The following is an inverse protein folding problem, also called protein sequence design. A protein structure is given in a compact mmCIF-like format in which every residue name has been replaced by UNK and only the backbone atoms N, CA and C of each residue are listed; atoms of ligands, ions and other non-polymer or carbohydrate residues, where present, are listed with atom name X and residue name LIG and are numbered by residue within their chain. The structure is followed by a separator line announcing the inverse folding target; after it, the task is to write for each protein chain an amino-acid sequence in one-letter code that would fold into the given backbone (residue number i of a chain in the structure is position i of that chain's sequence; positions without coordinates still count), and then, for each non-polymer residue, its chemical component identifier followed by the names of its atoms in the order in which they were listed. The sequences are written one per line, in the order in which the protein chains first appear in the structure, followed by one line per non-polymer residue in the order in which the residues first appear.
data_IF_972195286986
#
_entry.id   IF_972195286986
#
_cell.length_a   1.000
_cell.length_b   1.000
_cell.length_c   1.000
_cell.angle_alpha   90.00
_cell.angle_beta   90.00
_cell.angle_gamma   90.00
#
_symmetry.space_group_name_H-M   'P 1'
#
loop_
_entity.id
_entity.type
_entity.pdbx_description
1 polymer ?
#
# COMPACT_ATOMS: atom_id res chain seq x y z
N UNK A 1 27.28 -8.19 17.61
CA UNK A 1 25.76 -8.48 17.48
C UNK A 1 24.99 -7.63 18.35
N UNK A 2 24.05 -6.71 17.65
CA UNK A 2 22.97 -6.23 18.69
C UNK A 2 21.79 -6.86 17.83
N UNK A 3 21.09 -7.55 18.34
CA UNK A 3 19.81 -8.01 17.96
C UNK A 3 18.72 -6.60 18.20
N UNK A 4 18.34 -5.94 17.18
CA UNK A 4 17.51 -5.41 17.07
C UNK A 4 15.98 -6.21 17.12
N UNK A 5 15.26 -6.45 18.29
CA UNK A 5 14.01 -6.94 18.71
C UNK A 5 12.98 -5.89 18.41
N UNK A 6 12.63 -5.73 17.16
CA UNK A 6 11.59 -4.98 16.22
C UNK A 6 11.45 -3.33 15.78
N UNK A 7 12.31 -3.21 14.78
CA UNK A 7 12.44 -1.79 14.24
C UNK A 7 11.25 -1.76 13.37
N UNK A 8 10.07 -2.80 13.22
CA UNK A 8 9.30 -2.79 12.78
C UNK A 8 8.00 -2.10 13.09
N UNK A 9 7.38 -1.50 12.47
CA UNK A 9 6.12 -1.09 12.82
C UNK A 9 4.94 -1.89 13.00
N UNK A 10 3.68 -1.67 13.16
CA UNK A 10 2.34 -2.60 13.00
C UNK A 10 1.87 -2.75 11.39
N UNK A 11 2.43 -2.03 10.92
CA UNK A 11 1.85 -1.92 9.55
C UNK A 11 3.39 -3.26 8.69
N UNK A 12 3.99 -2.72 9.25
CA UNK A 12 5.41 -3.54 8.06
C UNK A 12 5.52 -4.72 8.66
N UNK A 13 4.88 -5.72 9.96
CA UNK A 13 4.82 -6.67 10.67
C UNK A 13 3.52 -7.14 10.12
N UNK A 14 2.47 -6.78 9.82
CA UNK A 14 1.23 -7.17 8.96
C UNK A 14 1.49 -7.34 7.46
N UNK A 15 1.78 -6.54 6.75
CA UNK A 15 2.32 -6.61 5.68
C UNK A 15 3.15 -7.83 5.12
N UNK A 16 4.19 -7.94 6.14
CA UNK A 16 5.40 -9.07 5.71
C UNK A 16 4.91 -10.60 6.09
N UNK A 17 3.89 -10.34 6.96
CA UNK A 17 3.04 -11.91 7.67
C UNK A 17 2.52 -12.08 6.27
N UNK A 18 1.43 -11.34 6.02
CA UNK A 18 0.52 -11.65 5.19
C UNK A 18 1.20 -12.10 3.70
N UNK A 19 2.40 -10.62 3.33
CA UNK A 19 2.55 -11.25 1.91
C UNK A 19 3.87 -12.48 2.32
N UNK A 20 4.12 -13.08 2.87
CA UNK A 20 5.07 -14.22 3.36
C UNK A 20 4.25 -15.25 2.68
N UNK A 21 2.73 -15.49 3.02
CA UNK A 21 1.68 -16.72 2.76
C UNK A 21 1.89 -15.93 0.91
N UNK A 22 1.09 -14.98 0.81
CA UNK A 22 0.70 -14.61 -1.04
C UNK A 22 1.88 -15.25 -1.87
N UNK A 23 3.03 -14.90 -1.39
CA UNK A 23 4.03 -14.78 -2.72
C UNK A 23 4.65 -16.39 -2.82
N UNK A 24 3.98 -17.52 -2.18
CA UNK A 24 3.84 -18.73 -2.27
C UNK A 24 3.05 -19.09 -3.55
N UNK A 25 1.83 -18.29 -3.49
CA UNK A 25 0.74 -18.41 -4.83
C UNK A 25 0.85 -17.52 -5.66
N UNK A 26 1.35 -16.32 -6.36
CA UNK A 26 1.34 -15.44 -6.95
C UNK A 26 2.40 -14.78 -6.96
N UNK A 27 3.15 -13.76 -7.98
CA UNK A 27 3.01 -12.33 -7.76
C UNK A 27 2.62 -11.11 -7.08
N UNK A 28 3.08 -10.94 -6.40
CA UNK A 28 2.15 -9.30 -5.46
C UNK A 28 3.07 -8.04 -5.98
N UNK A 29 2.38 -7.04 -6.07
CA UNK A 29 3.02 -6.04 -5.71
C UNK A 29 2.19 -5.27 -4.78
N UNK A 30 2.89 -3.93 -4.14
CA UNK A 30 2.24 -3.45 -2.97
C UNK A 30 2.27 -1.60 -3.66
N UNK A 31 1.11 -0.99 -3.85
CA UNK A 31 1.12 0.22 -4.31
C UNK A 31 0.41 1.38 -3.15
N UNK A 32 0.17 2.55 -3.89
CA UNK A 32 -0.48 3.51 -3.50
C UNK A 32 0.19 4.27 -2.06
N UNK A 33 -0.80 4.50 -0.82
CA UNK A 33 0.20 5.03 0.30
C UNK A 33 0.93 4.28 0.93
N UNK A 34 1.05 3.10 1.18
CA UNK A 34 2.21 2.51 1.69
C UNK A 34 3.58 2.58 1.17
N UNK A 35 3.32 2.66 -0.07
CA UNK A 35 4.83 2.58 -0.92
C UNK A 35 4.94 3.97 -0.06
N UNK A 36 4.37 5.33 -0.24
CA UNK A 36 4.90 6.37 0.15
C UNK A 36 5.51 6.96 1.44
N UNK A 37 4.51 5.28 2.07
CA UNK A 37 4.83 5.63 4.51
C UNK A 37 6.40 4.79 4.10
N UNK A 38 6.20 3.67 3.55
CA UNK A 38 7.35 3.06 3.55
C UNK A 38 8.87 4.17 3.35
N UNK A 39 8.64 4.91 2.76
CA UNK A 39 10.13 5.71 2.06
C UNK A 39 9.67 7.23 3.45
N UNK A 40 8.94 6.82 4.52
CA UNK A 40 9.27 8.12 5.38
C UNK A 40 7.90 9.19 5.63
N UNK A 41 7.11 9.34 4.63
CA UNK A 41 6.08 9.79 4.38
C UNK A 41 5.19 9.51 5.84
N UNK A 42 4.37 10.72 6.63
CA UNK A 42 3.43 10.20 7.12
C UNK A 42 2.36 10.97 6.90
N UNK A 43 1.16 10.01 6.86
CA UNK A 43 -0.30 10.58 6.75
C UNK A 43 -1.33 10.14 6.82
N UNK A 44 -1.14 9.02 8.08
CA UNK A 44 -2.33 8.30 8.66
C UNK A 44 -3.17 7.21 7.79
N UNK A 45 -2.68 6.88 6.49
CA UNK A 45 -3.84 5.46 6.36
C UNK A 45 -3.31 4.11 6.82
N UNK A 46 -4.53 3.53 7.21
CA UNK A 46 -4.30 2.08 7.79
C UNK A 46 -4.40 0.76 6.48
N UNK A 47 -4.88 1.26 5.39
CA UNK A 47 -4.88 0.76 4.33
C UNK A 47 -3.37 0.15 3.97
N UNK A 48 -3.68 -1.56 3.26
CA UNK A 48 -2.17 -1.66 2.52
C UNK A 48 -3.07 -2.08 0.91
N UNK A 49 -2.70 -1.77 -0.11
CA UNK A 49 -3.32 -2.01 -1.53
C UNK A 49 -2.21 -2.57 -1.95
N UNK A 50 -2.76 -4.21 -2.56
CA UNK A 50 -1.85 -5.35 -2.96
C UNK A 50 -2.57 -5.38 -4.43
N UNK A 51 -1.56 -5.79 -5.64
CA UNK A 51 -2.20 -5.80 -7.00
C UNK A 51 -1.50 -7.41 -7.05
N UNK A 52 -2.37 -8.22 -7.01
CA UNK A 52 -1.54 -9.72 -7.68
C UNK A 52 -2.24 -10.25 -9.02
N UNK A 53 -1.16 -11.13 -9.49
CA UNK A 53 -1.68 -11.71 -10.86
C UNK A 53 -3.15 -12.35 -10.64
N UNK A 54 -3.43 -12.53 -11.58
CA UNK A 54 -5.14 -13.64 -11.98
C UNK A 54 -4.52 -15.02 -11.72
N UNK A 55 -4.80 -15.42 -10.30
CA UNK A 55 -4.62 -16.62 -10.01
C UNK A 55 -6.20 -17.85 -10.45
N UNK A 56 -5.97 -19.26 -10.43
CA UNK A 56 -7.26 -20.09 -10.74
C UNK A 56 -7.76 -19.85 -9.34
N UNK A 57 -9.45 -20.19 -9.12
CA UNK A 57 -9.46 -20.74 -8.04
C UNK A 57 -9.25 -21.71 -7.05
N UNK A 58 -8.90 -22.55 -7.21
CA UNK A 58 -7.84 -24.01 -6.88
C UNK A 58 -6.93 -23.42 -5.99
N UNK A 59 -6.53 -22.33 -6.77
CA UNK A 59 -4.89 -22.02 -6.24
C UNK A 59 -5.06 -20.79 -4.99
N UNK A 60 -6.09 -20.23 -5.25
CA UNK A 60 -6.93 -19.00 -4.57
C UNK A 60 -7.44 -19.71 -3.20
N UNK A 61 -8.05 -20.81 -3.26
CA UNK A 61 -8.51 -21.95 -2.29
C UNK A 61 -7.48 -22.11 -0.91
N UNK A 62 -6.46 -22.57 -1.77
CA UNK A 62 -5.76 -22.77 -1.17
C UNK A 62 -4.54 -21.57 -0.29
N UNK A 63 -4.70 -20.94 -1.21
CA UNK A 63 -4.46 -19.43 -0.23
C UNK A 63 -5.08 -19.30 0.78
N UNK A 64 -6.72 -18.82 0.47
CA UNK A 64 -7.32 -18.21 1.72
C UNK A 64 -7.29 -19.66 2.99
N UNK A 65 -6.92 -21.49 2.45
CA UNK A 65 -6.88 -21.69 3.79
C UNK A 65 -5.44 -21.30 4.54
N UNK A 66 -4.32 -21.17 3.76
CA UNK A 66 -3.05 -20.70 4.46
C UNK A 66 -3.41 -19.60 5.51
N UNK A 67 -4.10 -18.73 4.74
CA UNK A 67 -4.44 -16.97 5.06
C UNK A 67 -5.39 -17.82 6.30
N UNK A 68 -6.62 -18.14 6.51
CA UNK A 68 -7.05 -18.68 7.51
C UNK A 68 -6.19 -19.33 8.99
N UNK A 69 -5.81 -20.48 8.18
CA UNK A 69 -4.76 -20.97 9.44
C UNK A 69 -3.65 -20.04 10.09
N UNK A 70 -2.98 -18.71 9.55
CA UNK A 70 -2.04 -17.77 9.56
C UNK A 70 -2.82 -16.34 10.52
N UNK A 71 -4.01 -16.24 11.52
CA UNK A 71 -4.18 -15.36 12.19
C UNK A 71 -5.28 -13.66 11.16
N UNK A 72 -4.95 -14.02 10.09
CA UNK A 72 -6.12 -13.52 8.99
C UNK A 72 -7.66 -14.10 9.00
N UNK A 73 -8.18 -13.04 8.49
CA UNK A 73 -9.84 -13.03 8.15
C UNK A 73 -9.86 -12.02 6.78
N UNK A 74 -11.31 -12.33 6.19
CA UNK A 74 -11.55 -11.74 4.96
C UNK A 74 -12.61 -10.86 5.68
N UNK A 75 -12.68 -9.60 5.76
CA UNK A 75 -13.93 -9.30 5.80
C UNK A 75 -15.00 -9.17 4.88
N UNK A 76 -14.86 -9.70 3.77
CA UNK A 76 -16.35 -9.68 3.02
C UNK A 76 -17.17 -10.82 3.13
N UNK A 77 -16.52 -12.25 3.44
CA UNK A 77 -17.15 -13.62 3.40
C UNK A 77 -15.96 -14.78 3.70
N UNK A 78 -16.58 -15.89 4.33
CA UNK A 78 -15.62 -17.11 4.70
C UNK A 78 -15.73 -17.93 4.07
N UNK A 79 -16.33 -17.57 2.51
CA UNK A 79 -16.87 -19.10 1.58
C UNK A 79 -15.83 -18.36 0.52
N UNK A 80 -14.82 -19.03 0.59
CA UNK A 80 -14.11 -18.92 -0.68
C UNK A 80 -14.24 -18.98 -2.16
N UNK A 81 -15.79 -19.44 -2.18
CA UNK A 81 -15.92 -19.55 -3.76
C UNK A 81 -17.20 -18.19 -4.18
N UNK A 82 -17.53 -17.87 -2.78
CA UNK A 82 -18.11 -16.38 -2.60
C UNK A 82 -17.47 -15.38 -2.96
N UNK A 83 -15.91 -14.96 -2.09
CA UNK A 83 -14.92 -14.37 -2.22
C UNK A 83 -14.45 -14.34 -3.91
N UNK A 84 -14.41 -15.16 -4.17
CA UNK A 84 -13.31 -15.23 -5.61
C UNK A 84 -14.51 -14.67 -6.64
N UNK A 85 -15.74 -15.06 -6.85
CA UNK A 85 -16.61 -15.22 -8.09
C UNK A 85 -17.52 -13.83 -7.46
N UNK A 86 -17.80 -13.34 -6.68
CA UNK A 86 -18.46 -12.25 -6.43
C UNK A 86 -17.63 -11.24 -6.34
N UNK A 87 -16.71 -11.01 -5.90
CA UNK A 87 -15.43 -9.63 -5.76
C UNK A 87 -14.33 -9.90 -6.69
N UNK A 88 -13.47 -10.99 -6.11
CA UNK A 88 -12.07 -10.56 -7.24
C UNK A 88 -12.35 -10.71 -8.93
N UNK A 89 -12.76 -12.23 -9.41
CA UNK A 89 -13.82 -12.35 -10.59
C UNK A 89 -14.19 -10.83 -11.65
N UNK A 90 -14.92 -10.29 -10.92
CA UNK A 90 -15.87 -8.80 -11.04
C UNK A 90 -14.98 -7.56 -10.81
N UNK A 91 -13.55 -8.05 -10.16
CA UNK A 91 -12.51 -6.37 -10.79
C UNK A 91 -13.12 -6.29 -9.37
N UNK A 92 -13.79 -6.63 -8.54
CA UNK A 92 -13.47 -5.89 -7.11
C UNK A 92 -12.35 -6.11 -6.22
N UNK A 93 -12.19 -5.51 -5.01
CA UNK A 93 -10.91 -5.80 -4.06
C UNK A 93 -11.42 -6.88 -3.20
N UNK A 94 -11.38 -7.60 -2.20
CA UNK A 94 -10.93 -7.82 -0.82
C UNK A 94 -10.03 -7.49 0.40
N UNK A 95 -10.60 -7.54 1.25
CA UNK A 95 -9.82 -7.11 2.30
C UNK A 95 -9.55 -8.05 3.48
N UNK A 96 -8.41 -8.09 3.68
CA UNK A 96 -7.83 -9.01 4.81
C UNK A 96 -7.34 -8.48 6.28
N UNK A 97 -7.38 -8.84 7.20
CA UNK A 97 -7.15 -8.11 8.58
C UNK A 97 -6.85 -8.95 9.25
N UNK A 98 -6.06 -8.64 10.61
CA UNK A 98 -5.67 -9.82 12.21
C UNK A 98 -7.44 -10.40 12.39
N UNK A 99 -7.44 -11.63 13.03
CA UNK A 99 -8.50 -12.12 13.14
C UNK A 99 -9.37 -11.15 14.24
N UNK A 100 -10.20 -10.74 14.73
CA UNK A 100 -11.25 -10.07 15.49
C UNK A 100 -10.64 -8.79 15.62
N UNK A 101 -9.74 -7.92 14.22
CA UNK A 101 -9.70 -6.74 13.99
C UNK A 101 -10.57 -6.04 13.11
N UNK A 102 -10.14 -5.02 12.60
CA UNK A 102 -10.82 -3.94 11.26
C UNK A 102 -9.27 -3.41 10.82
N UNK A 103 -8.43 -3.01 11.47
CA UNK A 103 -7.23 -2.22 11.09
C UNK A 103 -6.21 -3.04 11.42
N UNK A 104 -5.22 -3.21 10.92
CA UNK A 104 -4.32 -2.32 9.53
C UNK A 104 -5.40 -3.51 9.07
N UNK A 105 -5.75 -2.95 7.41
CA UNK A 105 -5.94 -3.52 6.52
C UNK A 105 -5.68 -3.70 5.33
N UNK A 106 -5.30 -5.07 4.62
CA UNK A 106 -5.04 -5.24 3.16
C UNK A 106 -5.82 -4.81 2.26
N UNK A 107 -5.96 -4.28 1.18
CA UNK A 107 -6.99 -4.39 0.33
C UNK A 107 -6.14 -4.83 -1.08
N UNK A 108 -6.56 -6.21 -1.19
CA UNK A 108 -5.92 -7.08 -2.43
C UNK A 108 -7.25 -7.44 -3.73
N UNK A 109 -6.37 -7.51 -4.80
CA UNK A 109 -6.91 -7.08 -6.48
C UNK A 109 -6.19 -7.93 -7.30
N UNK A 110 -6.88 -8.33 -8.00
CA UNK A 110 -6.45 -9.04 -9.25
C UNK A 110 -6.26 -7.61 -9.92
N UNK A 111 -4.95 -7.86 -11.19
CA UNK A 111 -5.03 -6.86 -11.86
C UNK A 111 -5.77 -6.93 -13.22
N UNK A 112 -6.37 -5.54 -12.99
CA UNK A 112 -7.62 -5.35 -13.94
C UNK A 112 -7.04 -4.29 -15.21
N UNK A 113 -6.25 -3.64 -15.40
CA UNK A 113 -5.42 -2.74 -16.54
C UNK A 113 -3.88 -3.35 -16.72
N UNK A 114 -3.50 -2.86 -18.18
CA UNK A 114 -2.35 -2.94 -18.71
C UNK A 114 -1.52 -2.04 -17.67
N UNK A 115 -1.71 -1.27 -17.25
CA UNK A 115 -0.93 -0.33 -16.35
C UNK A 115 -0.69 -1.02 -14.92
N UNK A 116 -1.63 -1.95 -14.43
CA UNK A 116 -1.35 -2.71 -13.36
C UNK A 116 -0.50 -3.98 -13.64
N UNK A 117 -0.89 -4.58 -14.77
CA UNK A 117 -0.17 -5.76 -15.16
C UNK A 117 1.41 -5.15 -15.63
N UNK A 118 1.79 -4.11 -16.01
CA UNK A 118 2.99 -3.34 -15.82
C UNK A 118 3.69 -3.10 -14.89
N UNK A 119 3.24 -2.31 -13.86
CA UNK A 119 3.67 -2.42 -12.09
C UNK A 119 3.77 -3.48 -11.70
N UNK A 120 3.08 -4.61 -11.82
CA UNK A 120 3.21 -5.93 -11.15
C UNK A 120 4.48 -6.58 -11.80
N UNK A 121 4.75 -6.04 -12.97
CA UNK A 121 5.95 -7.05 -14.16
C UNK A 121 7.25 -6.17 -13.74
N UNK A 122 7.14 -4.63 -13.43
CA UNK A 122 8.23 -3.55 -12.45
C UNK A 122 8.29 -3.78 -11.36
N UNK A 123 7.56 -4.73 -10.73
CA UNK A 123 7.90 -4.76 -9.14
C UNK A 123 9.08 -4.59 -8.65
N UNK A 124 9.82 -3.65 -7.66
CA UNK A 124 11.22 -4.13 -7.08
C UNK A 124 11.14 -3.99 -5.49
N UNK A 125 12.41 -4.06 -5.49
CA UNK A 125 12.33 -4.10 -3.56
C UNK A 125 13.40 -2.79 -3.32
N UNK A 126 12.80 -1.69 -2.30
CA UNK A 126 13.71 -0.32 -2.27
C UNK A 126 14.53 -0.71 -1.08
N UNK A 127 15.34 -0.59 -0.88
CA UNK A 127 16.77 -1.18 -0.03
C UNK A 127 16.11 0.16 1.64
N UNK A 128 16.17 1.23 0.92
CA UNK A 128 16.13 2.58 1.94
C UNK A 128 14.40 2.31 2.86
N UNK A 129 13.54 1.22 2.34
CA UNK A 129 12.56 0.64 3.59
C UNK A 129 13.03 -0.17 4.49
N UNK A 130 13.82 -0.80 4.26
CA UNK A 130 14.84 -1.54 5.21
C UNK A 130 13.71 -3.62 5.48
N UNK A 131 12.61 -3.28 4.36
CA UNK A 131 11.63 -4.39 4.00
C UNK A 131 12.24 -5.30 3.22
N UNK A 132 12.20 -6.53 3.19
CA UNK A 132 12.42 -7.41 2.24
C UNK A 132 11.06 -8.08 1.14
N UNK A 133 10.23 -6.97 0.82
CA UNK A 133 9.11 -7.23 0.31
C UNK A 133 9.07 -6.40 -1.36
N UNK A 134 8.05 -6.67 -2.10
CA UNK A 134 7.72 -6.11 -3.45
C UNK A 134 6.87 -4.74 -3.53
N UNK A 135 7.61 -3.47 -3.87
CA UNK A 135 6.48 -2.11 -4.65
C UNK A 135 6.60 -2.38 -5.49
N UNK A 136 6.01 -1.61 -5.86
CA UNK A 136 5.62 -0.75 -7.10
C UNK A 136 6.73 0.14 -7.26
N UNK A 137 7.40 0.29 -8.42
CA UNK A 137 8.46 1.45 -9.10
C UNK A 137 8.11 2.28 -8.29
N UNK A 138 8.83 3.54 -7.83
CA UNK A 138 8.92 5.38 -7.84
C UNK A 138 8.26 5.84 -8.86
N UNK A 139 8.69 5.42 -10.17
CA UNK A 139 8.24 6.22 -11.59
C UNK A 139 6.32 5.88 -11.42
N UNK A 140 6.05 4.46 -11.26
CA UNK A 140 4.87 3.83 -11.18
C UNK A 140 4.55 4.70 -10.39
N UNK A 141 4.68 4.34 -8.76
CA UNK A 141 3.53 5.66 -8.09
C UNK A 141 3.53 6.97 -8.19
N UNK A 142 4.77 7.65 -9.04
CA UNK A 142 4.60 8.63 -9.14
C UNK A 142 3.69 9.48 -10.27
N UNK A 143 3.44 8.51 -11.05
CA UNK A 143 2.43 8.59 -12.52
C UNK A 143 0.97 8.44 -12.16
N UNK A 144 0.70 7.12 -11.25
CA UNK A 144 -0.34 7.03 -10.74
C UNK A 144 -1.06 8.21 -10.05
N UNK A 145 -0.03 8.63 -8.92
CA UNK A 145 -0.50 9.29 -7.88
C UNK A 145 -0.67 10.89 -8.51
N UNK A 146 0.08 11.16 -9.19
CA UNK A 146 -0.50 12.64 -10.23
C UNK A 146 -1.52 12.63 -11.43
N UNK A 147 -1.30 11.24 -11.86
CA UNK A 147 -2.12 11.58 -13.12
C UNK A 147 -3.08 10.92 -13.32
N UNK A 148 -4.02 9.86 -12.22
CA UNK A 148 -4.80 9.01 -11.88
C UNK A 148 -5.54 9.45 -11.09
N UNK A 149 -5.03 9.42 -9.79
CA UNK A 149 -5.62 9.81 -8.48
C UNK A 149 -5.96 11.23 -8.10
N UNK A 150 -4.85 11.83 -8.30
CA UNK A 150 -4.94 13.80 -8.43
C UNK A 150 -5.42 13.92 -7.16
N UNK A 151 -5.22 13.82 -6.01
CA UNK A 151 -5.75 14.03 -4.98
C UNK A 151 -4.74 14.79 -4.21
N UNK A 152 -5.01 16.28 -3.56
CA UNK A 152 -3.65 16.81 -2.58
C UNK A 152 -3.11 15.90 -1.86
N UNK A 153 -3.63 15.22 -1.00
CA UNK A 153 -2.25 14.19 -0.18
C UNK A 153 -1.73 13.30 -1.38
N UNK A 154 -2.29 12.59 -2.88
CA UNK A 154 -1.56 11.86 -3.47
C UNK A 154 -0.48 13.03 -4.12
N UNK A 155 -0.63 14.45 -4.68
CA UNK A 155 0.23 15.07 -4.85
C UNK A 155 1.36 15.35 -3.76
N UNK A 156 0.77 15.31 -2.93
CA UNK A 156 2.45 15.43 -1.64
C UNK A 156 2.97 14.42 -1.75
N UNK A 157 2.27 12.92 -1.72
CA UNK A 157 3.15 11.27 -1.57
C UNK A 157 4.05 11.85 -3.26
N UNK A 158 3.94 11.88 -4.21
CA UNK A 158 4.50 12.25 -5.63
C UNK A 158 5.55 13.30 -5.27
N UNK A 159 5.26 14.26 -4.87
CA UNK A 159 6.22 15.48 -4.29
C UNK A 159 7.27 14.80 -3.63
N UNK A 160 7.15 14.34 -2.67
CA UNK A 160 7.80 13.52 -1.20
C UNK A 160 8.75 12.35 -2.03
N UNK A 161 8.40 11.39 -3.04
CA UNK A 161 9.15 10.47 -3.97
C UNK A 161 10.06 11.07 -4.98
N UNK A 162 9.86 11.64 -5.79
CA UNK A 162 10.51 13.23 -6.37
C UNK A 162 11.35 13.72 -5.90
N UNK A 163 11.43 14.47 -4.57
CA UNK A 163 12.53 14.36 -4.16
C UNK A 163 13.34 13.64 -3.44
N UNK A 164 13.12 13.18 -2.75
CA UNK A 164 13.75 11.89 -2.35
C UNK A 164 14.90 11.10 -3.31
N UNK A 165 13.91 10.81 -4.52
CA UNK A 165 14.64 9.96 -5.47
C UNK A 165 14.97 10.73 -7.01
N UNK A 166 15.00 11.81 -7.00
CA UNK A 166 15.57 13.08 -7.99
C UNK A 166 16.57 12.46 -8.77
N UNK A 167 18.03 12.00 -8.51
CA UNK A 167 19.20 11.53 -9.13
C UNK A 167 18.49 10.21 -9.74
N UNK A 168 17.85 9.65 -9.33
CA UNK A 168 17.70 8.02 -10.36
C UNK A 168 16.63 8.31 -10.81
N UNK A 169 15.40 8.77 -10.69
CA UNK A 169 14.20 8.94 -11.35
C UNK A 169 14.29 9.11 -12.99
N UNK A 170 13.64 7.80 -13.41
CA UNK A 170 13.52 8.12 -14.80
C UNK A 170 12.15 8.84 -15.39
N UNK A 171 12.49 10.12 -15.96
CA UNK A 171 11.31 11.30 -16.29
C UNK A 171 10.71 10.33 -17.75
N UNK A 172 11.22 9.67 -18.41
CA UNK A 172 10.56 8.86 -19.77
C UNK A 172 9.95 7.69 -19.15
N UNK A 173 10.11 6.96 -17.92
CA UNK A 173 9.72 6.04 -18.03
C UNK A 173 8.24 6.72 -16.83
N UNK A 174 8.03 7.73 -15.85
CA UNK A 174 6.89 8.19 -15.76
C UNK A 174 6.29 8.70 -16.77
N UNK A 175 6.66 9.40 -17.50
CA UNK A 175 5.84 9.70 -19.08
C UNK A 175 5.30 8.50 -19.75
N UNK A 176 5.87 7.51 -19.64
CA UNK A 176 5.37 6.55 -20.70
C UNK A 176 4.45 5.68 -19.27
N UNK A 177 4.67 5.36 -18.28
CA UNK A 177 3.36 4.92 -17.80
C UNK A 177 2.01 5.85 -17.59
N UNK A 178 2.18 7.12 -17.65
CA UNK A 178 1.04 8.25 -17.58
C UNK A 178 0.43 7.79 -19.28
N UNK A 179 1.23 7.50 -20.10
CA UNK A 179 0.76 7.72 -21.62
C UNK A 179 -0.10 5.89 -21.50
N UNK A 180 0.07 5.36 -20.40
CA UNK A 180 -0.61 3.87 -20.53
C UNK A 180 -1.78 4.55 -19.87
N UNK A 181 -1.77 4.82 -18.50
CA UNK A 181 -2.92 5.38 -18.13
C UNK A 181 -3.83 6.31 -18.98
N UNK A 182 -3.51 6.85 -19.47
CA UNK A 182 -4.05 7.76 -20.98
C UNK A 182 -5.03 7.18 -21.86
N UNK A 183 -4.22 6.06 -22.47
CA UNK A 183 -4.86 4.68 -23.35
C UNK A 183 -5.93 4.18 -22.57
N UNK A 184 -5.80 3.99 -21.05
CA UNK A 184 -6.52 2.76 -20.64
C UNK A 184 -7.98 3.91 -20.40
N UNK A 185 -7.70 5.13 -20.01
CA UNK A 185 -8.77 6.34 -19.70
C UNK A 185 -9.62 6.27 -21.03
N UNK A 186 -8.69 6.42 -22.21
CA UNK A 186 -9.48 6.69 -23.69
C UNK A 186 -10.56 5.29 -23.83
N UNK A 187 -9.82 3.85 -23.44
CA UNK A 187 -10.82 3.00 -23.89
C UNK A 187 -11.96 2.53 -23.20
N UNK A 188 -11.50 3.15 -21.86
CA UNK A 188 -12.42 2.91 -20.94
C UNK A 188 -14.13 3.58 -21.22
N UNK A 189 -13.46 5.05 -21.99
CA UNK A 189 -14.42 6.01 -22.32
C UNK A 189 -15.15 5.62 -23.27
N UNK A 190 -14.84 5.12 -24.50
CA UNK A 190 -14.82 4.38 -25.88
C UNK A 190 -16.24 3.44 -26.03
N UNK A 191 -15.74 2.47 -24.52
CA UNK A 191 -16.61 1.37 -24.74
C UNK A 191 -17.48 1.78 -23.93
N UNK A 192 -18.31 2.49 -23.52
CA UNK A 192 -20.17 3.10 -23.07
C UNK A 192 -20.46 2.11 -22.04
N UNK A 193 -19.91 1.11 -21.71
CA UNK A 193 -19.99 0.26 -20.61
C UNK A 193 -19.59 1.55 -19.71
N UNK A 194 -20.35 1.92 -19.04
CA UNK A 194 -20.47 2.73 -17.52
C UNK A 194 -19.21 3.50 -17.48
N UNK A 195 -18.74 5.02 -18.19
CA UNK A 195 -18.36 6.48 -17.99
C UNK A 195 -19.20 6.99 -16.75
N UNK A 196 -19.01 5.78 -15.61
CA UNK A 196 -19.13 6.76 -14.15
C UNK A 196 -17.93 7.23 -13.80
N UNK A 197 -17.37 7.91 -13.81
CA UNK A 197 -16.78 8.56 -12.97
C UNK A 197 -16.95 7.55 -11.41
N UNK A 198 -16.28 6.82 -11.41
CA UNK A 198 -16.73 5.93 -9.99
C UNK A 198 -16.41 6.73 -8.61
N UNK A 199 -16.89 7.71 -8.32
CA UNK A 199 -17.22 8.42 -7.25
C UNK A 199 -18.16 6.89 -6.02
N UNK A 200 -18.73 6.07 -6.91
CA UNK A 200 -19.09 4.89 -6.31
C UNK A 200 -17.96 3.50 -5.91
N UNK A 201 -17.75 3.96 -4.62
CA UNK A 201 -17.21 3.33 -3.99
C UNK A 201 -17.89 1.53 -4.16
N UNK A 202 -16.83 0.75 -4.64
CA UNK A 202 -16.94 -0.81 -4.64
C UNK A 202 -17.94 -1.16 -3.75
N UNK A 203 -17.57 -2.47 -3.53
CA UNK A 203 -19.18 -3.69 -3.05
C UNK A 203 -18.33 -3.34 -1.87
N UNK A 204 -16.89 -4.29 -1.89
CA UNK A 204 -15.78 -4.28 -0.87
C UNK A 204 -15.57 -3.03 -0.01
N UNK A 205 -15.89 -1.69 -0.60
CA UNK A 205 -15.80 -0.54 0.61
C UNK A 205 -17.01 -0.50 0.76
N UNK A 206 -17.87 -0.63 0.87
CA UNK A 206 -19.48 -0.75 1.64
C UNK A 206 -18.96 -1.62 2.44
N UNK A 207 -18.99 -3.12 2.29
CA UNK A 207 -18.82 -3.89 3.24
C UNK A 207 -17.93 -3.83 4.37
N UNK A 208 -16.50 -3.40 3.86
CA UNK A 208 -15.59 -2.57 5.36
C UNK A 208 -16.76 -1.09 6.16
N UNK A 209 -17.15 -0.77 5.78
CA UNK A 209 -17.50 0.68 6.14
C UNK A 209 -18.76 -0.02 7.34
N UNK A 210 -19.41 -1.15 6.71
CA UNK A 210 -20.34 -1.22 7.46
C UNK A 210 -19.83 -2.24 8.56
N UNK A 211 -18.89 -3.11 8.56
CA UNK A 211 -18.24 -3.80 9.61
C UNK A 211 -17.53 -3.03 10.30
N UNK A 212 -16.65 -1.89 10.28
CA UNK A 212 -16.38 -1.16 10.75
C UNK A 212 -16.86 -0.41 11.69
N UNK A 213 -18.45 0.22 11.62
CA UNK A 213 -19.53 0.57 11.87
C UNK A 213 -20.12 -0.24 13.27
N UNK A 214 -19.88 -1.53 13.06
CA UNK A 214 -20.57 -2.44 13.84
C UNK A 214 -19.35 -2.81 14.56
N UNK A 215 -18.38 -2.68 14.72
CA UNK A 215 -17.06 -2.63 15.38
C UNK A 215 -16.83 -1.84 16.40
N UNK A 216 -17.13 -0.33 15.98
CA UNK A 216 -17.30 0.64 16.64
C UNK A 216 -18.17 0.91 17.44
N UNK A 217 -19.32 0.07 17.44
CA UNK A 217 -20.36 -0.10 18.15
C UNK A 217 -20.29 -0.98 19.37
N UNK A 218 -19.62 -2.60 19.30
CA UNK A 218 -19.64 -3.22 20.21
C UNK A 218 -18.12 -2.72 20.86
N UNK A 219 -17.04 -1.89 20.82
CA UNK A 219 -15.85 -1.59 20.87
C UNK A 219 -16.00 0.11 21.65
N UNK A 220 -15.16 -0.01 22.93
CA UNK A 220 -15.68 1.20 23.43
C UNK A 220 -14.70 2.62 22.64
N UNK A 221 -14.74 3.70 22.99
CA UNK A 221 -13.92 4.50 21.85
C UNK A 221 -12.66 5.06 22.54
N UNK A 222 -12.92 4.45 23.92
CA UNK A 222 -11.30 4.42 24.49
C UNK A 222 -10.03 3.43 23.83
N UNK A 223 -10.82 2.23 23.44
CA UNK A 223 -9.94 0.97 23.04
C UNK A 223 -9.82 1.90 21.33
N UNK A 224 -10.38 2.59 20.33
CA UNK A 224 -10.65 2.53 19.26
C UNK A 224 -9.09 4.05 19.37
N UNK A 225 -9.40 4.81 20.11
CA UNK A 225 -8.57 5.66 20.06
C UNK A 225 -7.04 5.65 20.46
N UNK A 226 -6.91 4.46 21.43
CA UNK A 226 -5.34 3.72 21.80
C UNK A 226 -5.05 3.41 20.40
N UNK A 227 -5.48 2.52 19.77
CA UNK A 227 -5.50 1.73 18.21
C UNK A 227 -4.69 2.94 17.54
N UNK A 228 -5.43 3.45 17.61
CA UNK A 228 -5.15 4.97 16.36
C UNK A 228 -4.16 5.53 16.16
N UNK A 229 -3.89 5.72 17.73
CA UNK A 229 -2.66 6.71 18.32
C UNK A 229 -1.79 5.92 17.94
N UNK A 230 -1.81 4.64 18.68
CA UNK A 230 -0.56 3.64 18.07
C UNK A 230 0.04 3.06 16.72
N UNK A 231 -1.28 3.31 15.83
CA UNK A 231 -0.88 3.68 13.99
C UNK A 231 -0.33 4.90 14.00
N UNK A 232 -0.60 5.97 14.65
CA UNK A 232 -0.09 7.46 14.01
C UNK A 232 1.60 7.15 14.51
N UNK A 233 1.78 6.67 15.57
CA UNK A 233 2.86 6.64 16.74
C UNK A 233 3.70 5.57 15.58
N UNK A 234 3.80 4.47 14.81
CA UNK A 234 4.25 3.58 14.22
C UNK A 234 4.60 4.24 12.87
N UNK A 235 3.94 4.89 12.06
CA UNK A 235 4.23 5.85 10.76
C UNK A 235 5.32 7.18 11.23
N UNK A 236 5.39 7.43 12.28
CA UNK A 236 6.11 8.76 13.18
C UNK A 236 7.71 8.12 13.22
N UNK A 237 7.92 6.52 13.99
CA UNK A 237 8.83 5.57 13.89
C UNK A 237 9.28 4.57 12.81
N UNK A 238 8.32 4.29 11.49
CA UNK A 238 8.82 4.14 10.14
C UNK A 238 9.88 5.53 9.74
N UNK A 239 9.19 6.76 9.87
CA UNK A 239 9.77 8.15 8.77
C UNK A 239 11.16 7.99 9.56
N UNK A 240 10.99 8.14 10.72
CA UNK A 240 12.40 8.14 11.42
C UNK A 240 14.11 6.93 11.06
N UNK A 241 13.00 5.99 11.32
CA UNK A 241 14.01 4.32 10.86
C UNK A 241 14.06 4.85 9.34
N UNK A 242 13.40 5.32 8.59
CA UNK A 242 13.77 5.15 6.81
C UNK A 242 14.57 6.62 7.05
N UNK A 243 14.64 8.19 7.45
CA UNK A 243 15.74 8.92 7.46
C UNK A 243 16.65 8.70 8.23
N UNK A 244 16.99 7.79 9.45
CA UNK A 244 17.72 7.09 9.34
C UNK A 244 18.85 6.42 8.66
N UNK A 245 18.53 5.51 8.17
CA UNK A 245 18.80 4.85 6.82
C UNK A 245 19.29 6.03 5.50
N UNK A 246 18.63 6.74 5.36
CA UNK A 246 18.46 7.74 4.19
C UNK A 246 19.95 8.41 4.86
N UNK A 247 20.27 8.60 5.89
CA UNK A 247 21.52 10.04 6.99
C UNK A 247 22.67 8.78 6.53
N UNK A 248 22.68 7.80 6.37
CA UNK A 248 23.87 6.96 5.93
C UNK A 248 24.43 6.61 4.42
N UNK A 249 23.50 6.87 3.84
CA UNK A 249 23.36 7.21 2.18
C UNK A 249 24.64 8.80 1.45
N UNK A 250 25.25 7.78 0.50
CA UNK A 250 26.10 9.32 -0.32
C UNK A 250 24.97 10.87 -0.75
N UNK A 251 24.97 11.79 0.43
CA UNK A 251 24.18 13.27 0.18
C UNK A 251 23.25 12.57 0.75
N UNK A 252 22.67 11.93 1.85
CA UNK A 252 21.64 11.20 2.92
C UNK A 252 21.45 12.72 3.47
N UNK A 253 22.16 13.23 4.01
CA UNK A 253 21.83 14.66 4.81
C UNK A 253 20.97 15.91 3.91
N UNK A 254 22.20 15.75 2.89
CA UNK A 254 21.46 17.12 1.86
C UNK A 254 19.81 16.46 1.27
N UNK A 255 19.29 15.72 0.89
CA UNK A 255 17.96 14.99 0.45
C UNK A 255 16.92 15.25 1.61
N UNK A 256 17.74 14.89 3.18
CA UNK A 256 16.63 15.16 3.91
C UNK A 256 16.05 16.52 4.05
N UNK A 257 17.25 17.57 4.16
CA UNK A 257 16.98 18.99 4.14
C UNK A 257 16.00 19.34 2.78
N UNK A 258 16.29 18.80 1.50
CA UNK A 258 15.50 18.94 0.80
C UNK A 258 13.86 18.58 0.70
N UNK A 259 13.53 17.26 1.47
CA UNK A 259 12.44 16.86 1.48
C UNK A 259 11.69 17.28 2.86
N UNK A 260 12.29 17.88 4.01
CA UNK A 260 12.13 18.00 4.89
C UNK A 260 12.03 19.74 5.49
N UNK A 261 12.63 20.52 3.95
CA UNK A 261 13.17 21.93 4.43
C UNK A 261 13.72 22.59 5.34
N UNK A 262 14.36 21.10 6.13
CA UNK A 262 14.83 21.33 7.75
C UNK A 262 16.47 22.05 7.52
N UNK A 263 16.75 22.67 8.02
CA UNK A 263 18.81 23.39 7.77
C UNK A 263 19.58 23.13 8.84
N UNK A 264 19.44 22.08 9.86
CA UNK A 264 20.07 21.33 10.51
C UNK A 264 21.04 20.20 10.58
N UNK A 265 21.88 20.13 10.44
CA UNK A 265 22.78 18.56 10.07
C UNK A 265 21.89 17.20 10.80
N UNK A 266 21.10 17.29 12.07
CA UNK A 266 20.60 15.98 12.55
C UNK A 266 19.00 16.49 13.40
N UNK A 267 18.02 15.96 12.95
CA UNK A 267 16.85 16.45 13.70
C UNK A 267 16.68 16.32 14.62
N UNK A 268 16.42 16.93 15.59
CA UNK A 268 16.73 16.90 17.48
C UNK A 268 16.02 15.14 18.07
N UNK A 269 14.79 14.60 16.90
CA UNK A 269 14.67 13.66 17.20
C UNK A 269 14.99 12.36 16.56
N UNK A 270 16.42 12.39 16.26
CA UNK A 270 17.08 11.82 15.58
C UNK A 270 18.20 11.00 16.74
N UNK A 271 18.23 12.00 17.64
CA UNK A 271 19.81 12.17 18.61
C UNK A 271 19.34 11.34 19.77
N UNK A 272 18.08 10.70 20.26
CA UNK A 272 17.35 9.83 21.24
C UNK A 272 17.25 8.30 20.97
#
# INVERSE_FOLDING_TARGET
MINLVSDRNILDKFVIEFTSILEKYTKYVIVSGYVAISNGRVRGTEDIDIIIDKIPFSLFLKFLEDIYASNFECIQSDDALEIYNNYLIKKESIRFVYKGTILPNIELKFVKTEVDKYTLLKRTKLSLTGLDIYFASIESTIAYKEHYLSSDKDYEDALHLRLLYKEVLSLEEIKKIKLMIDKHLYNSLKDNSSFVYSTKRDKSHIDFIEKWVFFMKDNSFKIWKEEHSNFLDSQILTSINFYQRLLKEENGSKKIREVTGWNKKTPYWFEK
#
